data_IF_451868235160
#
_entry.id   IF_451868235160
#
_cell.length_a   1.000
_cell.length_b   1.000
_cell.length_c   1.000
_cell.angle_alpha   90.00
_cell.angle_beta   90.00
_cell.angle_gamma   90.00
#
_symmetry.space_group_name_H-M   'P 1'
#
loop_
_entity.id
_entity.type
_entity.pdbx_description
1 polymer ?
#
# COMPACT_ATOMS: atom_id res chain seq x y z
N UNK A 1 3.38 -14.42 -3.08
CA UNK A 1 2.32 -13.59 -2.08
C UNK A 1 0.64 -14.04 -2.80
N UNK A 2 -0.23 -14.19 -2.04
CA UNK A 2 -1.54 -14.78 -2.60
C UNK A 2 -2.20 -13.24 -3.27
N UNK A 3 -2.78 -14.29 -4.95
CA UNK A 3 -3.10 -13.89 -5.93
C UNK A 3 -3.96 -12.55 -5.55
N UNK A 4 -3.92 -11.34 -5.95
CA UNK A 4 -4.71 -10.40 -6.32
C UNK A 4 -6.55 -10.33 -6.22
N UNK A 5 -7.01 -12.10 -6.72
CA UNK A 5 -8.56 -12.33 -7.12
C UNK A 5 -8.53 -13.53 -5.86
N UNK A 6 -7.82 -13.80 -4.61
CA UNK A 6 -8.35 -14.35 -3.52
C UNK A 6 -8.74 -13.38 -2.42
N UNK A 7 -10.04 -13.85 -2.12
CA UNK A 7 -10.47 -13.18 -0.50
C UNK A 7 -9.93 -13.05 0.22
N UNK A 8 -8.73 -13.20 0.91
CA UNK A 8 -7.74 -12.95 1.54
C UNK A 8 -6.95 -11.44 1.09
N UNK A 9 -7.38 -11.17 0.01
CA UNK A 9 -6.41 -9.85 -0.44
C UNK A 9 -6.64 -8.55 0.34
N UNK A 10 -6.23 -7.64 0.79
CA UNK A 10 -6.79 -6.44 1.52
C UNK A 10 -6.80 -5.83 0.49
N UNK A 11 -8.11 -5.33 -0.28
CA UNK A 11 -8.99 -4.50 -1.45
C UNK A 11 -8.81 -3.00 -0.15
N UNK A 12 -8.08 -2.17 -0.48
CA UNK A 12 -8.75 -0.38 -0.44
C UNK A 12 -9.35 -0.04 -1.62
N UNK A 13 -10.99 0.06 -1.20
CA UNK A 13 -11.46 0.31 -2.16
C UNK A 13 -11.72 2.30 -1.33
N UNK A 14 -11.74 3.31 -2.11
CA UNK A 14 -11.25 4.51 -2.13
C UNK A 14 -12.43 4.96 -0.81
N UNK A 15 -12.52 4.97 -0.49
CA UNK A 15 -13.22 5.49 1.20
C UNK A 15 -12.23 6.26 1.49
N UNK A 16 -12.58 7.24 2.04
CA UNK A 16 -12.41 8.96 2.88
C UNK A 16 -11.56 8.55 4.05
N UNK A 17 -11.79 7.54 4.74
CA UNK A 17 -11.33 6.74 6.06
C UNK A 17 -10.38 6.46 6.65
N UNK A 18 -9.37 7.25 7.42
CA UNK A 18 -8.33 7.19 7.27
C UNK A 18 -8.46 6.32 8.53
N UNK A 19 -9.26 5.53 8.92
CA UNK A 19 -9.10 4.38 10.06
C UNK A 19 -9.05 3.00 9.25
N UNK A 20 -9.51 3.08 8.21
CA UNK A 20 -9.37 1.58 7.10
C UNK A 20 -8.21 2.18 6.11
N UNK A 21 -7.45 3.10 5.86
CA UNK A 21 -6.72 3.45 5.32
C UNK A 21 -5.90 2.45 6.44
N UNK A 22 -5.75 2.97 7.76
CA UNK A 22 -4.61 2.20 8.78
C UNK A 22 -4.72 1.02 9.14
N UNK A 23 -5.99 0.23 8.81
CA UNK A 23 -6.13 -1.24 8.80
C UNK A 23 -6.06 -1.67 7.25
N UNK A 24 -5.42 -1.27 6.07
CA UNK A 24 -5.31 -1.84 5.50
C UNK A 24 -3.49 -1.68 5.06
N UNK A 25 -2.88 -0.84 5.66
CA UNK A 25 -1.51 -0.71 5.95
C UNK A 25 -1.07 -1.69 6.75
N UNK A 26 -1.76 -2.02 8.06
CA UNK A 26 -1.48 -2.92 8.75
C UNK A 26 -1.48 -4.44 8.38
N UNK A 27 -2.62 -4.62 7.66
CA UNK A 27 -3.03 -6.18 7.16
C UNK A 27 -1.95 -6.62 5.83
N UNK A 28 -1.16 -5.13 5.22
CA UNK A 28 -0.35 -5.22 4.42
C UNK A 28 1.29 -5.60 5.08
N UNK A 29 1.53 -5.33 6.01
CA UNK A 29 2.86 -5.20 6.75
C UNK A 29 3.06 -6.60 7.06
N UNK A 30 1.83 -7.39 7.30
CA UNK A 30 1.30 -8.53 8.15
C UNK A 30 1.68 -9.68 7.20
N UNK A 31 1.09 -8.69 5.48
CA UNK A 31 1.77 -9.90 4.61
C UNK A 31 3.09 -9.93 3.85
N UNK A 32 3.63 -9.04 4.35
CA UNK A 32 4.95 -8.49 4.12
C UNK A 32 5.98 -9.37 5.06
N UNK A 33 5.45 -9.61 6.01
CA UNK A 33 6.34 -9.97 7.38
C UNK A 33 5.88 -11.96 7.28
N UNK A 34 4.67 -12.32 6.55
CA UNK A 34 4.67 -13.42 6.40
C UNK A 34 5.56 -14.01 5.11
N UNK A 35 5.35 -13.04 4.16
CA UNK A 35 6.01 -13.50 2.26
C UNK A 35 7.35 -12.98 2.52
N UNK A 36 7.56 -12.91 3.72
CA UNK A 36 9.83 -11.98 3.87
C UNK A 36 9.80 -11.14 3.02
N UNK A 37 9.18 -10.15 2.63
CA UNK A 37 9.59 -8.54 1.84
C UNK A 37 9.94 -8.02 2.53
N UNK A 38 11.63 -8.25 2.44
CA UNK A 38 12.54 -6.93 3.32
C UNK A 38 11.84 -5.71 2.19
N UNK A 39 12.39 -5.98 0.84
CA UNK A 39 12.82 -4.88 -0.27
C UNK A 39 11.56 -3.60 -0.31
N UNK A 40 12.26 -2.75 -0.01
CA UNK A 40 11.36 -1.43 0.10
C UNK A 40 10.56 -1.21 -1.57
N UNK A 41 11.37 -1.66 -2.18
CA UNK A 41 10.35 -1.17 -3.77
C UNK A 41 9.45 -2.18 -3.79
N UNK A 42 9.55 -3.32 -3.41
CA UNK A 42 8.96 -4.26 -3.23
C UNK A 42 7.56 -4.39 -2.38
N UNK A 43 7.74 -3.91 -1.52
CA UNK A 43 6.82 -3.36 -0.63
C UNK A 43 5.95 -2.19 -0.67
N UNK A 44 6.39 -1.31 -1.80
CA UNK A 44 5.41 -0.55 -2.23
C UNK A 44 5.00 -0.84 -3.90
N UNK A 45 5.12 -1.33 -4.46
CA UNK A 45 4.66 -2.61 -5.71
C UNK A 45 3.98 -3.13 -4.85
N UNK A 46 3.37 -3.83 -4.44
CA UNK A 46 2.59 -4.82 -3.48
C UNK A 46 1.41 -3.65 -3.16
N UNK A 47 1.97 -2.80 -2.04
CA UNK A 47 1.00 -1.81 -1.80
C UNK A 47 0.04 -1.58 -2.76
N UNK A 48 0.56 -1.33 -3.69
CA UNK A 48 -0.56 -0.10 -5.13
C UNK A 48 -0.82 -1.64 -6.21
N UNK A 49 -0.13 -2.85 -5.84
CA UNK A 49 -1.46 -3.78 -6.62
C UNK A 49 -2.78 -3.88 -6.08
N UNK A 50 -2.32 -4.23 -4.48
CA UNK A 50 -3.70 -4.15 -3.56
C UNK A 50 -4.63 -3.23 -3.56
N UNK A 51 -4.31 -1.80 -4.02
CA UNK A 51 -5.42 -1.09 -4.39
C UNK A 51 -5.90 -0.27 -5.79
N UNK A 52 -7.19 0.17 -6.04
CA UNK A 52 -7.73 0.43 -6.93
C UNK A 52 -7.00 1.11 -7.99
N UNK A 53 -7.01 1.26 -9.35
CA UNK A 53 -6.51 1.98 -10.66
C UNK A 53 -6.52 3.54 -10.42
N UNK A 54 -7.48 3.84 -9.41
CA UNK A 54 -7.47 5.14 -9.04
C UNK A 54 -6.57 5.66 -8.11
N UNK A 55 -6.24 4.90 -7.22
CA UNK A 55 -5.31 4.79 -6.12
C UNK A 55 -4.19 4.87 -6.24
N UNK A 56 -4.04 3.70 -7.05
CA UNK A 56 -2.52 3.25 -7.63
C UNK A 56 -2.14 4.26 -8.13
N UNK A 57 -2.85 5.32 -9.15
CA UNK A 57 -2.16 6.50 -9.55
C UNK A 57 -2.01 7.72 -9.16
N UNK A 58 -3.10 7.98 -7.84
CA UNK A 58 -2.90 9.03 -6.70
C UNK A 58 -1.71 8.75 -5.97
N UNK A 59 -1.09 7.29 -6.01
CA UNK A 59 0.22 7.25 -4.81
C UNK A 59 1.46 6.95 -5.89
N UNK A 60 1.10 6.77 -6.84
CA UNK A 60 2.37 7.02 -8.50
C UNK A 60 2.64 8.10 -8.85
N UNK A 61 1.49 8.76 -8.47
CA UNK A 61 2.26 10.56 -7.93
C UNK A 61 2.96 11.31 -7.19
N UNK A 62 2.58 10.28 -5.87
CA UNK A 62 3.39 11.25 -4.75
C UNK A 62 4.88 11.40 -4.57
N UNK A 63 5.73 12.04 -4.51
CA UNK A 63 7.24 12.64 -4.18
C UNK A 63 8.17 11.52 -3.54
N UNK A 64 7.39 11.12 -2.79
CA UNK A 64 8.18 10.05 -1.61
C UNK A 64 8.27 8.88 -2.47
N UNK A 65 6.42 8.17 -3.57
CA UNK A 65 7.55 7.03 -3.98
C UNK A 65 8.00 6.92 -5.15
N UNK A 66 8.21 7.90 -6.08
CA UNK A 66 8.78 8.50 -7.41
C UNK A 66 10.67 9.00 -6.98
N UNK A 67 10.57 9.13 -5.47
CA UNK A 67 12.23 9.38 -5.21
C UNK A 67 12.95 8.24 -5.08
N UNK A 68 12.13 6.85 -4.89
CA UNK A 68 12.89 5.71 -4.23
C UNK A 68 12.64 5.88 -2.68
N UNK A 69 12.29 6.47 -2.45
CA UNK A 69 12.78 6.97 -0.50
C UNK A 69 11.83 5.55 0.39
N UNK A 70 12.19 5.35 1.82
CA UNK A 70 11.47 4.29 2.23
C UNK A 70 9.94 3.91 2.33
N UNK A 71 9.49 2.91 2.67
CA UNK A 71 8.20 2.42 2.32
C UNK A 71 7.05 3.33 3.57
N UNK A 72 7.69 3.26 4.77
CA UNK A 72 7.63 4.32 5.76
C UNK A 72 7.26 5.92 5.44
N UNK A 73 8.37 6.40 4.69
CA UNK A 73 7.97 7.38 4.35
C UNK A 73 6.66 7.93 3.52
N UNK A 74 6.75 6.86 2.45
CA UNK A 74 5.66 6.67 1.41
C UNK A 74 4.11 6.81 2.31
N UNK A 75 3.78 5.59 3.33
CA UNK A 75 3.08 5.36 4.21
C UNK A 75 2.30 6.51 4.60
N UNK A 76 3.49 7.24 5.29
CA UNK A 76 3.01 8.41 6.09
C UNK A 76 2.35 10.15 5.13
N UNK A 77 3.40 9.78 3.80
CA UNK A 77 2.58 10.68 3.15
C UNK A 77 1.42 10.46 1.95
N UNK A 78 0.93 8.51 2.57
CA UNK A 78 -0.29 8.65 1.96
C UNK A 78 -1.36 9.35 2.68
N UNK A 79 -1.16 8.60 3.80
CA UNK A 79 -1.98 9.06 5.33
C UNK A 79 -2.19 10.05 5.20
N UNK A 80 -1.41 11.08 5.21
CA UNK A 80 -1.47 12.72 5.04
C UNK A 80 -2.18 13.15 3.85
N UNK A 81 -3.05 12.77 2.59
CA UNK A 81 -3.11 12.41 1.76
C UNK A 81 -4.56 12.19 1.59
N UNK A 82 -5.41 11.75 2.76
CA UNK A 82 -6.76 11.13 3.03
C UNK A 82 -7.05 11.53 4.41
#
# INVERSE_FOLDING_TARGET
MPGLNEKAAPRFESSSDPEELEHFFSRLEDLFAKCAVTDEEDKKKAALSYTDIKTERQWKALPKYAAGGKYEEFKLEVMECY
#
